data_IF_805838653934
#
_entry.id   IF_805838653934
#
_cell.length_a   1.000
_cell.length_b   1.000
_cell.length_c   1.000
_cell.angle_alpha   90.00
_cell.angle_beta   90.00
_cell.angle_gamma   90.00
#
_symmetry.space_group_name_H-M   'P 1'
#
loop_
_entity.id
_entity.type
_entity.pdbx_description
1 polymer ?
#
# COMPACT_ATOMS: atom_id res chain seq x y z
N UNK A 1 -58.23 22.55 14.14
CA UNK A 1 -56.77 22.24 14.05
C UNK A 1 -56.07 20.70 13.80
N UNK A 2 -55.19 20.91 12.43
CA UNK A 2 -54.86 20.08 12.39
C UNK A 2 -53.31 19.79 12.58
N UNK A 3 -52.77 19.34 12.74
CA UNK A 3 -51.52 19.46 12.57
C UNK A 3 -50.64 18.57 11.55
N UNK A 4 -49.89 19.25 11.00
CA UNK A 4 -49.00 18.68 9.75
C UNK A 4 -47.76 18.15 10.24
N UNK A 5 -47.66 17.06 10.45
CA UNK A 5 -45.96 16.39 10.87
C UNK A 5 -45.43 16.53 9.67
N UNK A 6 -44.57 17.38 9.04
CA UNK A 6 -43.81 17.44 8.41
C UNK A 6 -42.90 16.64 9.05
N UNK A 7 -42.61 14.90 8.61
CA UNK A 7 -41.70 14.13 8.46
C UNK A 7 -40.45 14.56 7.10
N UNK A 8 -39.51 15.55 8.12
CA UNK A 8 -38.39 15.84 7.59
C UNK A 8 -37.91 13.95 7.26
N UNK A 9 -37.63 13.99 6.03
CA UNK A 9 -36.79 12.65 5.84
C UNK A 9 -35.16 13.48 5.09
N UNK A 10 -34.32 13.57 6.09
CA UNK A 10 -33.24 13.57 5.68
C UNK A 10 -32.70 12.66 4.93
N UNK A 11 -32.23 12.97 3.68
CA UNK A 11 -31.49 12.29 2.71
C UNK A 11 -30.38 11.71 3.60
N UNK A 12 -30.12 10.27 3.17
CA UNK A 12 -28.88 9.49 4.06
C UNK A 12 -28.08 10.38 2.94
N UNK A 13 -27.56 11.36 3.34
CA UNK A 13 -25.84 11.06 2.30
C UNK A 13 -25.15 10.25 2.54
N UNK A 14 -25.10 9.31 1.05
CA UNK A 14 -24.16 8.27 1.35
C UNK A 14 -22.87 8.87 1.33
N UNK A 15 -22.09 8.65 1.94
CA UNK A 15 -20.49 8.83 2.90
C UNK A 15 -19.95 8.14 1.33
N UNK A 16 -19.54 8.42 0.65
CA UNK A 16 -18.35 8.00 -0.63
C UNK A 16 -17.80 7.07 0.26
N UNK A 17 -17.81 5.56 0.66
CA UNK A 17 -16.79 5.01 1.39
C UNK A 17 -15.79 4.32 0.05
N UNK A 18 -14.67 4.55 0.77
CA UNK A 18 -13.28 3.93 0.04
C UNK A 18 -13.90 2.46 -0.59
N UNK A 19 -13.75 2.38 -1.67
CA UNK A 19 -14.08 1.27 -2.57
C UNK A 19 -12.61 0.45 -2.23
N UNK A 20 -11.84 0.59 -1.35
CA UNK A 20 -10.51 -0.15 -1.43
C UNK A 20 -10.21 -0.71 0.05
N UNK A 21 -9.29 -1.67 0.76
CA UNK A 21 -9.29 -1.47 2.01
C UNK A 21 -8.02 -0.46 2.09
N UNK A 22 -8.33 -0.05 3.48
CA UNK A 22 -7.72 0.85 4.13
C UNK A 22 -6.87 0.28 5.48
N UNK A 23 -7.24 -0.71 5.83
CA UNK A 23 -6.83 -1.04 7.09
C UNK A 23 -6.18 -2.55 6.72
N UNK A 24 -5.00 -3.02 8.27
CA UNK A 24 -4.07 -3.73 8.25
C UNK A 24 -4.97 -5.42 8.44
N UNK A 25 -4.91 -6.06 7.74
CA UNK A 25 -5.50 -7.48 8.02
C UNK A 25 -5.18 -7.63 9.36
N UNK A 26 -6.41 -8.16 10.19
CA UNK A 26 -5.84 -8.47 11.78
C UNK A 26 -4.50 -9.34 12.19
N UNK A 27 -4.43 -9.42 13.14
CA UNK A 27 -2.75 -9.45 13.32
C UNK A 27 -1.50 -9.13 12.49
N UNK A 28 -1.70 -8.02 11.30
CA UNK A 28 -0.54 -7.80 10.82
C UNK A 28 0.32 -7.19 11.52
N UNK A 29 1.77 -7.60 11.49
CA UNK A 29 2.16 -6.82 12.59
C UNK A 29 3.84 -5.29 11.93
N UNK A 30 3.88 -4.55 12.30
CA UNK A 30 5.24 -4.25 11.98
C UNK A 30 6.19 -5.27 12.09
N UNK A 31 7.30 -5.03 11.47
CA UNK A 31 8.88 -5.05 11.38
C UNK A 31 9.86 -4.30 11.79
N UNK A 32 11.03 -4.85 12.04
CA UNK A 32 12.00 -3.94 12.49
C UNK A 32 12.55 -4.12 10.97
N UNK A 33 13.26 -2.62 11.21
CA UNK A 33 14.01 -2.30 9.66
C UNK A 33 15.25 -3.56 8.90
N UNK A 34 15.92 -4.34 9.77
CA UNK A 34 16.50 -5.44 9.56
C UNK A 34 15.71 -6.58 9.15
N UNK A 35 14.52 -7.07 9.81
CA UNK A 35 13.71 -7.71 9.30
C UNK A 35 13.01 -7.98 8.10
N UNK A 36 12.64 -6.61 7.94
CA UNK A 36 11.83 -5.90 6.72
C UNK A 36 12.82 -6.30 5.61
N UNK A 37 13.94 -5.64 5.53
CA UNK A 37 15.13 -5.97 4.58
C UNK A 37 15.34 -7.48 4.26
N UNK A 38 15.01 -8.46 5.19
CA UNK A 38 15.30 -9.36 4.93
C UNK A 38 14.26 -9.94 4.26
N UNK A 39 13.25 -9.46 4.48
CA UNK A 39 11.97 -9.94 3.38
C UNK A 39 11.97 -9.96 2.63
N UNK A 40 12.49 -8.91 1.86
CA UNK A 40 12.74 -8.24 0.82
C UNK A 40 14.09 -8.19 -0.42
N UNK A 41 14.95 -8.57 0.22
CA UNK A 41 16.36 -8.39 -0.78
C UNK A 41 16.10 -9.60 -1.48
N UNK A 42 16.84 -9.22 -2.61
CA UNK A 42 16.43 -11.02 -3.68
C UNK A 42 15.77 -10.69 -3.99
N UNK A 43 14.41 -10.77 -3.72
CA UNK A 43 13.27 -11.03 -4.22
C UNK A 43 12.59 -10.21 -4.76
N UNK A 44 11.59 -10.56 -5.42
CA UNK A 44 10.72 -9.66 -6.87
C UNK A 44 9.02 -9.90 -6.31
N UNK A 45 7.73 -9.00 -6.02
CA UNK A 45 6.92 -8.76 -5.56
C UNK A 45 5.98 -8.25 -6.43
N UNK A 46 4.81 -8.30 -6.39
CA UNK A 46 3.89 -7.87 -7.23
C UNK A 46 2.84 -7.57 -6.33
N UNK A 47 2.05 -5.91 -6.31
CA UNK A 47 1.09 -5.54 -5.81
C UNK A 47 -0.08 -5.23 -5.94
N UNK A 48 -1.70 -5.67 -6.19
CA UNK A 48 -2.30 -5.84 -6.97
C UNK A 48 -3.58 -4.48 -6.64
N UNK A 49 -3.26 -3.37 -7.09
CA UNK A 49 -4.06 -2.81 -6.90
C UNK A 49 -5.52 -2.35 -7.47
N UNK A 50 -6.40 -1.95 -6.63
CA UNK A 50 -8.26 -1.86 -7.29
C UNK A 50 -8.44 0.14 -7.71
N UNK A 51 -7.18 0.86 -7.36
CA UNK A 51 -7.45 2.28 -7.46
C UNK A 51 -6.28 3.04 -8.48
N UNK A 52 -5.76 1.70 -8.87
CA UNK A 52 -4.57 1.77 -10.40
C UNK A 52 -4.14 0.98 -10.62
N UNK A 53 -3.02 0.68 -11.37
CA UNK A 53 -2.07 -0.13 -12.14
C UNK A 53 -1.75 -1.22 -11.48
N UNK A 54 -1.12 -2.28 -11.26
CA UNK A 54 -0.45 -3.23 -10.23
C UNK A 54 1.13 -2.49 -10.43
N UNK A 55 1.54 -2.98 -9.22
CA UNK A 55 2.93 -2.43 -8.81
C UNK A 55 3.73 -3.42 -8.93
N UNK A 56 4.88 -3.55 -9.70
CA UNK A 56 5.70 -4.73 -9.76
C UNK A 56 6.99 -4.10 -9.31
N UNK A 57 7.60 -4.97 -8.22
CA UNK A 57 8.73 -4.29 -7.58
C UNK A 57 9.97 -5.44 -7.77
N UNK A 58 11.19 -5.08 -7.18
CA UNK A 58 12.21 -5.90 -7.49
C UNK A 58 13.30 -5.44 -6.36
N UNK A 59 14.02 -6.09 -5.53
CA UNK A 59 14.83 -5.90 -4.70
C UNK A 59 15.87 -6.04 -4.57
N UNK A 60 17.30 -5.65 -4.87
CA UNK A 60 18.36 -6.02 -5.24
C UNK A 60 19.17 -5.61 -3.55
N UNK A 61 20.45 -6.28 -3.54
CA UNK A 61 21.70 -5.32 -2.13
C UNK A 61 21.32 -4.10 -1.94
N UNK A 62 21.27 -2.92 -3.07
CA UNK A 62 21.10 -1.65 -2.90
C UNK A 62 19.72 -1.10 -3.67
N UNK A 63 19.75 -1.94 -4.39
CA UNK A 63 18.80 -1.29 -6.24
C UNK A 63 17.53 -1.87 -5.63
N UNK A 64 16.51 -0.98 -6.38
CA UNK A 64 15.03 -1.54 -6.67
C UNK A 64 14.93 -1.03 -8.02
N UNK A 65 13.56 -1.79 -8.87
CA UNK A 65 13.33 -1.48 -10.02
C UNK A 65 11.46 -1.98 -9.52
N UNK A 66 11.06 -0.80 -10.41
CA UNK A 66 9.54 -1.02 -10.26
C UNK A 66 9.04 -1.02 -11.45
N UNK A 67 8.12 -1.31 -11.80
CA UNK A 67 6.75 -1.24 -13.17
C UNK A 67 5.32 -0.73 -12.77
N UNK A 68 5.19 0.26 -13.01
CA UNK A 68 3.78 1.26 -12.49
C UNK A 68 2.94 1.52 -13.81
N UNK A 69 2.09 0.41 -14.45
CA UNK A 69 1.42 0.45 -15.70
C UNK A 69 2.27 0.50 -16.80
N UNK A 70 2.94 1.43 -17.43
CA UNK A 70 3.70 2.16 -18.50
C UNK A 70 4.82 2.64 -18.09
N UNK A 71 4.98 2.89 -17.25
CA UNK A 71 6.32 2.92 -16.06
C UNK A 71 7.09 2.27 -15.40
N UNK A 72 8.51 2.11 -16.20
CA UNK A 72 9.51 1.65 -15.81
C UNK A 72 10.77 2.86 -14.73
N UNK A 73 11.34 2.26 -13.52
CA UNK A 73 12.00 2.88 -13.19
C UNK A 73 13.15 2.67 -12.36
N UNK A 74 14.09 2.69 -11.39
CA UNK A 74 15.00 2.03 -10.45
C UNK A 74 15.83 3.27 -9.87
N UNK A 75 16.14 2.98 -8.90
CA UNK A 75 16.53 3.68 -7.82
C UNK A 75 17.26 2.99 -6.76
N UNK A 76 17.57 3.52 -5.28
CA UNK A 76 18.23 2.86 -4.17
C UNK A 76 16.99 2.73 -3.54
N UNK A 77 17.36 1.64 -2.54
CA UNK A 77 16.14 1.48 -1.31
C UNK A 77 16.86 1.05 -0.29
N UNK A 78 16.41 1.56 1.04
CA UNK A 78 16.45 1.60 2.36
C UNK A 78 15.10 0.87 3.23
N UNK A 79 15.56 0.61 4.22
CA UNK A 79 14.31 0.19 5.58
C UNK A 79 14.38 1.18 6.23
N UNK A 80 13.45 1.94 6.80
CA UNK A 80 13.44 2.55 8.03
C UNK A 80 12.17 1.94 8.91
N UNK A 81 12.37 1.81 10.28
CA UNK A 81 10.62 1.26 11.23
C UNK A 81 10.57 -0.35 9.95
N UNK A 82 9.28 -0.06 9.71
CA UNK A 82 8.50 -1.15 8.92
C UNK A 82 8.36 -0.70 7.89
N UNK A 83 8.77 0.60 7.15
CA UNK A 83 8.86 1.02 6.14
C UNK A 83 10.01 0.44 5.01
N UNK A 84 9.47 0.73 3.79
CA UNK A 84 10.52 0.30 2.72
C UNK A 84 10.93 1.92 2.31
N UNK A 85 11.83 2.67 2.22
CA UNK A 85 11.86 4.02 1.21
C UNK A 85 13.02 3.80 -0.21
N UNK A 86 12.16 4.24 -1.04
CA UNK A 86 12.80 4.29 -2.54
C UNK A 86 13.16 5.82 -2.89
N UNK A 87 14.41 6.18 -3.14
CA UNK A 87 14.89 7.29 -4.22
C UNK A 87 14.92 6.68 -5.73
N UNK A 88 14.03 6.82 -6.23
CA UNK A 88 13.61 6.84 -7.82
C UNK A 88 14.62 7.93 -9.03
N UNK A 89 14.55 7.41 -9.71
CA UNK A 89 15.61 8.00 -11.10
C UNK A 89 14.48 9.31 -11.75
N UNK A 90 12.99 9.16 -12.03
CA UNK A 90 12.34 9.76 -12.46
C UNK A 90 10.89 9.46 -11.71
N UNK A 91 10.51 8.79 -10.47
CA UNK A 91 9.42 8.74 -9.55
C UNK A 91 9.65 9.08 -9.00
N UNK A 92 8.43 9.86 -7.71
CA UNK A 92 8.82 10.74 -6.38
C UNK A 92 9.24 9.69 -5.44
N UNK A 93 10.17 10.02 -4.54
CA UNK A 93 10.80 9.15 -3.43
C UNK A 93 9.39 8.60 -2.66
N UNK A 94 9.23 7.52 -2.24
CA UNK A 94 8.27 7.20 -1.51
C UNK A 94 8.88 6.38 -0.58
N UNK A 95 8.06 6.17 0.60
CA UNK A 95 8.32 5.50 1.93
C UNK A 95 7.04 4.89 2.10
N UNK A 96 7.15 3.43 2.13
CA UNK A 96 5.50 3.09 1.86
C UNK A 96 5.67 1.62 3.04
N UNK A 97 4.73 1.98 3.92
CA UNK A 97 4.64 0.74 5.32
C UNK A 97 4.40 -0.32 5.22
N UNK A 98 4.82 -1.64 5.39
CA UNK A 98 4.71 -2.89 5.15
C UNK A 98 4.51 -3.39 6.74
N UNK A 99 3.53 -4.31 6.57
CA UNK A 99 3.24 -5.43 7.52
C UNK A 99 3.44 -6.51 7.39
N UNK A 100 3.72 -7.14 8.22
CA UNK A 100 3.92 -8.95 7.88
C UNK A 100 2.35 -9.90 8.71
N UNK A 101 1.60 -10.92 8.26
CA UNK A 101 0.98 -11.77 8.72
C UNK A 101 1.51 -13.28 8.59
N UNK A 102 2.58 -13.57 9.30
CA UNK A 102 2.93 -15.10 9.01
C UNK A 102 3.85 -14.66 7.72
N UNK A 103 3.90 -15.63 7.13
CA UNK A 103 5.06 -15.16 5.37
C UNK A 103 4.09 -14.36 4.96
N UNK A 104 2.83 -13.80 4.97
CA UNK A 104 2.38 -13.10 4.20
C UNK A 104 2.79 -11.77 4.58
N UNK A 105 2.90 -10.62 3.32
CA UNK A 105 3.36 -9.34 3.18
C UNK A 105 2.39 -8.10 2.66
N UNK A 106 1.73 -7.67 3.35
CA UNK A 106 1.20 -5.99 3.27
C UNK A 106 1.72 -5.07 2.86
N UNK A 107 1.58 -4.11 1.98
CA UNK A 107 1.72 -2.67 1.99
C UNK A 107 0.94 -1.91 1.91
N UNK A 108 1.04 -0.32 2.36
CA UNK A 108 0.11 1.02 2.22
C UNK A 108 0.32 1.64 1.28
N UNK A 109 -0.49 1.82 0.11
CA UNK A 109 0.12 2.76 -0.76
C UNK A 109 0.10 4.00 0.10
N UNK A 110 1.66 5.06 -0.42
CA UNK A 110 1.51 6.11 0.58
C UNK A 110 0.53 7.48 -0.30
N UNK A 111 0.18 7.02 -1.08
CA UNK A 111 -1.11 8.61 -1.87
C UNK A 111 -2.14 8.07 -1.65
N UNK A 112 -2.97 7.01 -1.02
CA UNK A 112 -4.14 6.79 -0.66
C UNK A 112 -4.83 6.10 0.39
N UNK A 113 -3.40 5.53 0.82
CA UNK A 113 -3.66 4.40 1.83
C UNK A 113 -4.29 3.06 1.94
N UNK A 114 -4.32 2.41 0.93
CA UNK A 114 -4.78 1.75 0.14
C UNK A 114 -3.81 0.52 0.63
N UNK A 115 -4.44 -0.64 0.84
CA UNK A 115 -3.60 -1.96 2.01
C UNK A 115 -3.79 -2.84 0.53
N UNK A 116 -2.27 -2.91 0.06
CA UNK A 116 -2.56 -4.47 -1.11
C UNK A 116 -1.34 -5.43 -0.40
N UNK A 117 -2.02 -6.61 -0.58
CA UNK A 117 -1.06 -7.72 -0.84
C UNK A 117 0.06 -7.71 -1.55
N UNK A 118 1.49 -7.99 -0.95
CA UNK A 118 2.58 -8.72 -1.59
C UNK A 118 2.75 -9.26 -1.77
N UNK A 119 2.63 -10.19 -3.42
CA UNK A 119 2.34 -11.05 -3.93
C UNK A 119 4.48 -11.46 -4.08
N UNK A 120 4.28 -12.88 -3.53
CA UNK A 120 5.86 -13.24 -4.64
C UNK A 120 5.97 -13.08 -6.07
N UNK A 121 6.45 -13.12 -6.47
CA UNK A 121 6.56 -13.10 -8.41
C UNK A 121 7.43 -14.23 -8.42
#
# INVERSE_FOLDING_TARGET
MRLLLAVLIAPAVAVAQASFPTEWPSGAEALSPDALRQRLVGKAFIAKSVTGPDVRTEYQESYAYINVGNTSDSGTWRTEASAVCNEWKKLRPTCSEIRALGEALYVRRANNGEIMALLPK
#
